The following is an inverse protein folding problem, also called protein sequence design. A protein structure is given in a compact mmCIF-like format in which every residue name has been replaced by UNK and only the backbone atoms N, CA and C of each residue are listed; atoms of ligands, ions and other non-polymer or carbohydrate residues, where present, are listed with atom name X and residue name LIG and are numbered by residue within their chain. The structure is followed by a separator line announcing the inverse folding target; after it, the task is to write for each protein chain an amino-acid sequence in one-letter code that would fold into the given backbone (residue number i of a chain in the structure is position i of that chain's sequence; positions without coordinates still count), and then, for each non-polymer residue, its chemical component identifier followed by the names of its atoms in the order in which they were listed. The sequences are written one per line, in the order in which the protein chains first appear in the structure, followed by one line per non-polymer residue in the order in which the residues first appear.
data_IF_836380950862
#
_entry.id   IF_836380950862
#
_cell.length_a   1.000
_cell.length_b   1.000
_cell.length_c   1.000
_cell.angle_alpha   90.00
_cell.angle_beta   90.00
_cell.angle_gamma   90.00
#
_symmetry.space_group_name_H-M   'P 1'
#
loop_
_entity.id
_entity.type
_entity.pdbx_description
1 polymer ?
#
# COMPACT_ATOMS: atom_id res chain seq x y z
N UNK A 1 13.71 -3.77 -0.42
CA UNK A 1 13.65 -2.33 1.07
C UNK A 1 12.16 -1.72 0.95
N UNK A 2 12.10 -1.67 1.70
CA UNK A 2 10.74 -1.38 2.03
C UNK A 2 10.10 0.23 2.43
N UNK A 3 9.76 0.93 1.83
CA UNK A 3 9.92 2.40 2.51
C UNK A 3 8.51 2.48 2.99
N UNK A 4 8.18 3.67 3.71
CA UNK A 4 6.60 4.03 3.96
C UNK A 4 6.88 5.92 3.86
N UNK A 5 5.79 5.92 3.17
CA UNK A 5 5.41 7.98 2.44
C UNK A 5 4.55 7.79 2.28
N UNK A 6 4.23 9.00 2.72
CA UNK A 6 2.56 10.09 2.86
C UNK A 6 2.42 10.04 1.36
N UNK A 7 1.61 9.39 0.57
CA UNK A 7 0.56 9.80 -0.13
C UNK A 7 -0.21 10.91 -0.52
N UNK A 8 -1.29 11.26 0.11
CA UNK A 8 -1.82 12.45 0.61
C UNK A 8 -2.17 12.61 2.03
N UNK A 9 -3.16 13.51 2.18
CA UNK A 9 -3.37 14.09 3.90
C UNK A 9 -3.44 12.83 4.31
N UNK A 10 -4.08 11.50 4.29
CA UNK A 10 -4.78 10.98 4.88
C UNK A 10 -3.91 9.29 4.80
N UNK A 11 -3.50 9.26 3.60
CA UNK A 11 -3.32 7.72 3.28
C UNK A 11 -1.85 7.53 3.48
N UNK A 12 -0.89 6.31 3.83
CA UNK A 12 0.49 5.84 3.89
C UNK A 12 0.49 4.81 2.53
N UNK A 13 1.45 5.60 1.88
CA UNK A 13 1.89 4.31 0.88
C UNK A 13 3.13 3.83 1.28
N UNK A 14 3.45 2.24 1.37
CA UNK A 14 4.01 1.27 1.88
C UNK A 14 4.20 0.87 0.38
N UNK A 15 5.47 0.88 0.07
CA UNK A 15 6.64 0.78 -1.24
C UNK A 15 7.58 -1.00 -0.45
N UNK A 16 7.52 -2.03 -1.55
CA UNK A 16 8.37 -2.90 -1.57
C UNK A 16 8.91 -3.59 -3.09
N UNK A 17 9.77 -3.80 -3.09
CA UNK A 17 9.80 -4.27 -4.22
C UNK A 17 10.88 -6.10 -3.99
N UNK A 18 9.82 -6.97 -4.83
CA UNK A 18 10.67 -8.21 -4.88
C UNK A 18 11.26 -8.03 -5.53
N UNK A 19 12.65 -8.21 -5.08
CA UNK A 19 13.93 -8.30 -5.71
C UNK A 19 14.40 -10.15 -5.87
N UNK A 20 14.09 -10.70 -7.16
CA UNK A 20 14.67 -12.09 -7.75
C UNK A 20 14.11 -13.30 -6.96
N UNK A 21 13.39 -13.15 -5.69
CA UNK A 21 12.62 -14.07 -5.27
C UNK A 21 11.55 -14.28 -5.72
N UNK A 22 11.08 -15.83 -5.97
CA UNK A 22 9.76 -16.02 -6.44
C UNK A 22 8.75 -15.64 -5.16
N UNK A 23 9.12 -15.83 -3.91
CA UNK A 23 8.22 -15.97 -2.87
C UNK A 23 9.21 -14.77 -1.86
N UNK A 24 7.58 -13.95 -1.14
CA UNK A 24 8.09 -12.72 -0.06
C UNK A 24 6.90 -12.83 0.47
N UNK A 25 7.43 -12.75 2.36
CA UNK A 25 6.33 -12.86 3.01
C UNK A 25 6.78 -10.72 4.07
N UNK A 26 5.45 -10.45 3.62
CA UNK A 26 5.31 -9.41 4.33
C UNK A 26 4.65 -9.15 5.86
N UNK A 27 5.23 -9.14 6.88
CA UNK A 27 4.36 -8.38 8.36
C UNK A 27 4.27 -7.23 8.12
N UNK A 28 3.38 -6.46 9.00
CA UNK A 28 3.08 -5.01 8.90
C UNK A 28 2.07 -4.91 10.29
N UNK A 29 2.81 -4.30 11.62
CA UNK A 29 2.46 -4.49 12.48
C UNK A 29 2.18 -2.95 13.09
N UNK A 30 0.95 -2.51 12.55
CA UNK A 30 0.27 -0.77 13.59
C UNK A 30 0.16 -1.40 15.25
N UNK A 31 0.63 -0.51 15.79
CA UNK A 31 0.69 -0.31 16.91
C UNK A 31 -0.50 1.00 17.57
N UNK A 32 -1.45 0.58 17.47
CA UNK A 32 -2.72 1.84 17.59
C UNK A 32 -2.95 1.89 18.93
N UNK A 33 -2.36 3.31 19.70
CA UNK A 33 -2.59 3.99 21.47
C UNK A 33 -4.07 3.33 21.66
N UNK A 34 -4.08 2.78 23.16
CA UNK A 34 -5.68 2.02 23.11
C UNK A 34 -6.82 3.40 23.53
N UNK A 35 -6.53 4.71 23.74
CA UNK A 35 -6.81 5.33 24.23
C UNK A 35 -7.88 5.89 23.17
N UNK A 36 -8.10 5.26 21.45
CA UNK A 36 -8.61 5.61 20.07
C UNK A 36 -9.57 4.18 21.36
N UNK A 37 -9.68 3.13 21.57
CA UNK A 37 -10.49 2.32 21.66
C UNK A 37 -10.56 1.48 20.44
N UNK A 38 -9.62 1.14 19.55
CA UNK A 38 -9.64 0.28 18.61
C UNK A 38 -9.92 -1.35 18.63
N UNK A 39 -10.68 -1.56 18.84
CA UNK A 39 -11.45 -2.93 19.01
C UNK A 39 -12.06 -3.79 17.45
N UNK A 40 -11.85 -5.05 17.84
CA UNK A 40 -12.65 -5.77 16.69
C UNK A 40 -14.35 -5.63 16.78
N UNK A 41 -14.89 -5.22 17.87
CA UNK A 41 -16.28 -5.00 18.16
C UNK A 41 -16.21 -3.52 17.28
N UNK A 42 -15.31 -2.32 17.19
CA UNK A 42 -15.78 -0.66 16.84
C UNK A 42 -15.07 -1.45 15.50
N UNK A 43 -14.60 -1.59 14.92
CA UNK A 43 -13.74 -2.05 13.34
C UNK A 43 -13.26 -3.13 13.06
N UNK A 44 -14.27 -4.09 12.04
CA UNK A 44 -14.10 -5.32 12.09
C UNK A 44 -12.86 -5.68 11.08
N UNK A 45 -12.08 -6.44 10.78
CA UNK A 45 -10.76 -6.52 10.01
C UNK A 45 -11.21 -6.51 8.38
N UNK A 46 -12.29 -7.04 8.43
CA UNK A 46 -12.76 -7.20 6.82
C UNK A 46 -12.79 -5.37 6.55
N UNK A 47 -13.60 -4.87 7.55
CA UNK A 47 -14.11 -3.55 6.73
C UNK A 47 -13.15 -2.81 6.66
N UNK A 48 -12.20 -2.91 7.45
CA UNK A 48 -10.42 -2.18 7.39
C UNK A 48 -9.70 -2.69 6.13
N UNK A 49 -9.86 -4.33 6.00
CA UNK A 49 -9.03 -4.65 4.88
C UNK A 49 -9.85 -4.13 3.42
N UNK A 50 -11.19 -3.95 3.32
CA UNK A 50 -11.88 -3.73 2.00
C UNK A 50 -11.79 -2.18 1.74
N UNK A 51 -11.96 -1.51 3.30
CA UNK A 51 -12.26 0.28 3.19
C UNK A 51 -10.85 0.63 2.82
N UNK A 52 -10.24 0.00 3.74
CA UNK A 52 -8.56 1.24 4.16
C UNK A 52 -7.27 0.30 3.74
N UNK A 53 -7.31 -0.77 2.52
CA UNK A 53 -6.42 -1.22 2.26
C UNK A 53 -6.82 -1.34 0.77
N UNK A 54 -5.75 -0.50 -0.44
CA UNK A 54 -5.77 -0.72 -1.66
C UNK A 54 -4.40 -1.19 -2.02
N UNK A 55 -4.12 -1.97 -2.97
CA UNK A 55 -2.43 -2.21 -3.39
C UNK A 55 -2.72 -2.41 -4.89
N UNK A 56 -1.58 -2.19 -5.44
CA UNK A 56 -1.17 -2.19 -6.67
C UNK A 56 0.17 -2.90 -7.07
N UNK A 57 0.36 -3.80 -7.54
CA UNK A 57 1.28 -4.73 -8.10
C UNK A 57 1.85 -4.17 -9.40
N UNK A 58 2.91 -3.46 -9.77
CA UNK A 58 3.40 -3.26 -10.95
C UNK A 58 4.66 -3.92 -11.36
N UNK A 59 4.81 -4.35 -12.86
CA UNK A 59 6.05 -4.54 -13.10
C UNK A 59 7.61 -3.95 -12.89
N UNK A 60 8.31 -4.56 -12.50
CA UNK A 60 9.80 -3.48 -11.99
C UNK A 60 10.84 -3.86 -12.23
N UNK A 61 12.38 -3.15 -12.75
CA UNK A 61 13.34 -3.40 -13.05
C UNK A 61 14.36 -2.09 -12.59
N UNK A 62 15.41 -2.54 -11.89
CA UNK A 62 16.63 -1.67 -11.38
C UNK A 62 17.03 -1.24 -12.46
N UNK A 63 17.59 -1.75 -13.48
CA UNK A 63 17.95 -1.74 -14.26
C UNK A 63 17.12 -0.37 -15.67
N UNK A 64 17.56 0.92 -15.62
CA UNK A 64 17.18 2.07 -15.84
C UNK A 64 16.99 1.94 -17.59
N UNK A 65 18.14 1.10 -17.88
CA UNK A 65 18.52 0.84 -19.31
C UNK A 65 17.93 -0.07 -20.76
N UNK A 66 17.17 -1.18 -19.41
CA UNK A 66 16.83 -2.39 -20.14
C UNK A 66 15.28 -1.76 -21.20
N UNK A 67 14.41 -1.36 -20.71
CA UNK A 67 13.61 0.09 -21.90
C UNK A 67 13.79 0.58 -22.97
N UNK A 68 15.03 1.32 -22.85
CA UNK A 68 16.33 1.95 -24.20
C UNK A 68 16.70 1.13 -24.61
N UNK A 69 16.75 -0.10 -24.51
CA UNK A 69 17.44 -1.71 -25.20
C UNK A 69 16.36 -2.36 -26.19
N UNK A 70 15.50 -1.96 -25.43
CA UNK A 70 13.84 -3.10 -26.28
C UNK A 70 13.65 -1.77 -27.43
N UNK A 71 14.08 -0.35 -27.12
CA UNK A 71 13.47 0.59 -28.04
C UNK A 71 14.33 0.28 -29.15
N UNK A 72 15.52 0.31 -28.93
CA UNK A 72 16.64 0.16 -30.38
C UNK A 72 16.49 -1.06 -30.69
N UNK A 73 15.79 -2.61 -30.20
CA UNK A 73 15.85 -3.87 -30.66
C UNK A 73 14.21 -3.93 -31.34
N UNK A 74 13.35 -2.95 -31.20
CA UNK A 74 12.27 -2.81 -31.77
C UNK A 74 12.16 -1.76 -33.26
N UNK A 75 13.37 -0.93 -32.78
CA UNK A 75 14.11 -0.40 -34.64
C UNK A 75 14.53 -1.15 -34.99
N UNK A 76 14.88 -2.10 -34.76
CA UNK A 76 16.06 -3.37 -35.73
C UNK A 76 14.72 -4.40 -36.13
N UNK A 77 13.07 -4.64 -35.89
CA UNK A 77 12.43 -5.66 -36.29
C UNK A 77 12.27 -6.56 -35.51
N UNK A 78 12.84 -6.51 -34.46
CA UNK A 78 13.59 -8.01 -33.11
C UNK A 78 12.45 -8.37 -32.01
N UNK A 79 11.29 -7.13 -32.41
CA UNK A 79 10.29 -6.72 -31.00
C UNK A 79 9.01 -6.96 -31.40
N UNK A 80 7.84 -7.86 -30.60
CA UNK A 80 6.87 -7.59 -31.46
C UNK A 80 6.23 -6.17 -31.04
N UNK A 81 4.98 -5.40 -31.73
CA UNK A 81 4.30 -4.30 -31.22
C UNK A 81 4.03 -4.42 -29.34
N UNK A 82 3.86 -5.55 -29.18
CA UNK A 82 2.89 -5.93 -27.88
C UNK A 82 4.35 -5.44 -27.01
N UNK A 83 5.43 -5.96 -27.07
CA UNK A 83 6.66 -5.98 -26.49
C UNK A 83 6.98 -4.47 -26.42
N UNK A 84 7.36 -3.72 -27.40
CA UNK A 84 7.17 -2.37 -27.40
C UNK A 84 6.26 -1.07 -26.59
N UNK A 85 5.13 -1.96 -26.52
CA UNK A 85 4.28 -0.73 -26.11
C UNK A 85 4.61 -0.85 -24.25
N UNK A 86 4.47 -2.17 -24.29
CA UNK A 86 4.68 -2.83 -22.35
C UNK A 86 6.24 -2.16 -22.24
N UNK A 87 7.34 -2.06 -23.02
CA UNK A 87 8.74 -1.60 -22.38
C UNK A 87 8.75 0.03 -22.34
N UNK A 88 7.73 0.83 -23.62
CA UNK A 88 8.04 2.17 -23.24
C UNK A 88 6.81 2.66 -21.98
N UNK A 89 6.10 1.62 -22.01
CA UNK A 89 5.05 2.14 -20.68
C UNK A 89 6.33 2.25 -19.51
N UNK A 90 7.05 1.25 -19.75
CA UNK A 90 7.65 0.85 -18.24
C UNK A 90 8.61 1.84 -17.78
N UNK A 91 9.18 2.62 -18.95
CA UNK A 91 10.23 3.32 -19.03
C UNK A 91 9.43 4.75 -18.37
N UNK A 92 8.50 5.16 -18.72
CA UNK A 92 7.13 6.05 -18.90
C UNK A 92 7.07 6.21 -17.61
N UNK A 93 6.72 4.89 -16.98
CA UNK A 93 6.32 4.52 -15.49
C UNK A 93 7.22 4.73 -14.54
N UNK A 94 7.98 4.10 -14.77
CA UNK A 94 9.55 4.62 -13.64
C UNK A 94 9.75 5.70 -14.06
N UNK A 95 10.04 6.97 -14.61
CA UNK A 95 10.17 8.37 -14.80
C UNK A 95 9.08 8.68 -13.91
N UNK A 96 8.37 8.85 -14.16
CA UNK A 96 7.07 9.67 -13.50
C UNK A 96 7.19 9.20 -11.85
N UNK A 97 7.49 7.79 -11.33
CA UNK A 97 7.47 7.53 -10.29
C UNK A 97 8.34 8.15 -9.47
N UNK A 98 9.92 8.12 -10.25
CA UNK A 98 11.12 8.82 -9.93
C UNK A 98 10.85 10.17 -9.67
N UNK A 99 10.74 11.27 -10.86
CA UNK A 99 10.29 12.28 -10.50
C UNK A 99 9.01 12.77 -9.78
N UNK A 100 8.53 12.00 -9.36
CA UNK A 100 7.15 12.45 -8.00
C UNK A 100 8.48 12.08 -6.70
N UNK A 101 8.67 11.07 -6.64
CA UNK A 101 9.60 11.09 -5.48
C UNK A 101 10.75 11.94 -5.48
N UNK A 102 11.91 12.48 -6.20
CA UNK A 102 12.51 13.21 -6.13
C UNK A 102 12.21 14.85 -5.63
N UNK A 103 11.18 14.89 -6.71
CA UNK A 103 10.11 16.51 -6.14
C UNK A 103 9.74 16.54 -5.35
N UNK A 104 9.57 15.51 -4.77
CA UNK A 104 8.29 15.40 -3.66
C UNK A 104 9.57 15.37 -1.80
N UNK A 105 10.64 14.76 -2.42
CA UNK A 105 12.07 15.00 -1.31
C UNK A 105 12.47 16.62 -1.40
N UNK A 106 12.50 17.14 -2.53
CA UNK A 106 12.79 18.80 -2.21
C UNK A 106 11.77 19.39 -1.55
N UNK A 107 10.73 19.10 -2.40
CA UNK A 107 9.55 19.89 -1.72
C UNK A 107 9.21 19.53 -0.07
N UNK A 108 10.04 19.14 0.99
CA UNK A 108 9.52 18.67 1.89
C UNK A 108 10.37 19.83 3.16
N UNK A 109 8.85 20.44 3.66
CA UNK A 109 9.74 21.44 4.36
C UNK A 109 10.67 21.43 5.85
N UNK A 110 11.10 20.69 6.00
CA UNK A 110 12.01 20.18 6.51
C UNK A 110 13.30 20.41 6.63
N UNK A 111 14.05 20.24 5.23
CA UNK A 111 15.18 21.33 5.01
C UNK A 111 15.16 22.45 4.94
N UNK A 112 16.02 23.03 5.97
CA UNK A 112 15.84 24.94 6.02
C UNK A 112 16.48 25.51 5.00
N UNK A 113 17.26 24.91 4.18
CA UNK A 113 17.66 25.11 2.77
C UNK A 113 17.55 24.25 1.81
N UNK A 114 16.81 24.44 0.70
CA UNK A 114 17.01 23.67 -0.55
C UNK A 114 17.74 23.69 -1.27
N UNK A 115 19.19 22.91 -1.64
CA UNK A 115 20.59 23.78 -2.24
C UNK A 115 20.14 23.54 -3.92
N UNK A 116 20.55 24.61 -4.61
CA UNK A 116 20.34 24.88 -5.98
C UNK A 116 20.71 23.58 -6.57
N UNK A 117 21.74 23.19 -6.36
CA UNK A 117 22.47 21.91 -6.72
C UNK A 117 21.48 20.78 -6.72
N UNK A 118 21.05 20.55 -5.61
CA UNK A 118 19.62 19.24 -5.99
C UNK A 118 18.87 19.79 -6.71
N UNK A 119 18.05 20.87 -6.93
CA UNK A 119 17.19 20.78 -7.83
C UNK A 119 17.84 21.09 -9.76
N UNK A 120 19.08 21.08 -9.61
CA UNK A 120 19.96 21.61 -11.33
C UNK A 120 19.94 19.71 -11.18
N UNK A 121 20.03 18.69 -10.60
CA UNK A 121 20.30 17.43 -10.77
C UNK A 121 19.39 16.97 -11.30
N UNK A 122 17.72 17.20 -10.51
CA UNK A 122 16.75 16.70 -10.75
C UNK A 122 16.69 16.86 -12.10
N UNK A 123 16.78 18.64 -12.61
CA UNK A 123 16.18 18.96 -13.76
C UNK A 123 17.19 18.11 -15.08
N UNK A 124 18.44 17.90 -14.89
CA UNK A 124 19.55 17.70 -15.76
C UNK A 124 19.31 16.28 -15.64
N UNK A 125 18.97 15.65 -14.79
CA UNK A 125 18.56 13.81 -14.90
C UNK A 125 17.17 13.62 -15.94
N UNK A 126 16.19 14.76 -15.71
CA UNK A 126 15.02 14.70 -16.21
C UNK A 126 14.84 15.15 -17.68
N UNK A 127 16.05 16.18 -18.06
CA UNK A 127 15.73 16.89 -19.28
C UNK A 127 16.61 15.52 -20.22
N UNK A 128 17.78 14.54 -19.77
CA UNK A 128 18.34 14.13 -19.80
C UNK A 128 17.52 12.73 -20.64
N UNK A 129 17.06 12.41 -19.25
CA UNK A 129 15.64 11.36 -19.79
C UNK A 129 14.85 11.30 -20.89
N UNK A 130 14.34 12.48 -21.28
CA UNK A 130 13.09 12.73 -22.10
C UNK A 130 14.18 13.14 -23.51
N UNK A 131 15.53 13.52 -23.00
CA UNK A 131 16.02 13.50 -24.71
C UNK A 131 16.74 12.26 -25.24
N UNK A 132 16.86 11.24 -24.36
CA UNK A 132 16.91 9.96 -24.95
C UNK A 132 16.02 9.01 -25.35
N UNK A 133 14.54 9.33 -24.59
CA UNK A 133 13.28 8.91 -25.43
C UNK A 133 13.37 9.46 -26.15
N UNK A 134 13.21 10.79 -26.64
CA UNK A 134 13.16 11.37 -28.47
C UNK A 134 14.28 11.29 -29.11
N UNK A 135 15.17 10.40 -29.38
CA UNK A 135 16.23 9.99 -29.63
C UNK A 135 15.24 8.58 -30.27
N UNK A 136 14.84 7.94 -29.68
CA UNK A 136 14.34 6.63 -30.19
C UNK A 136 12.98 6.40 -30.80
N UNK A 137 12.67 7.48 -31.65
CA UNK A 137 11.11 7.79 -32.35
C UNK A 137 10.62 6.63 -33.08
N UNK A 138 9.83 5.54 -32.78
CA UNK A 138 9.80 4.54 -34.40
C UNK A 138 8.90 5.04 -35.70
N UNK A 139 9.39 3.79 -36.36
CA UNK A 139 9.02 4.92 -37.71
C UNK A 139 7.60 3.96 -38.09
N UNK A 140 6.87 3.02 -37.25
CA UNK A 140 5.93 2.42 -37.58
C UNK A 140 4.67 3.26 -37.27
N UNK A 141 3.67 3.51 -37.97
CA UNK A 141 2.69 5.35 -37.59
C UNK A 141 1.72 4.57 -36.19
N UNK A 142 2.01 3.17 -36.22
CA UNK A 142 0.83 2.97 -35.14
C UNK A 142 1.75 3.11 -33.73
N UNK A 143 3.36 2.08 -33.90
CA UNK A 143 3.94 2.32 -32.49
C UNK A 143 4.42 4.05 -32.47
N UNK A 144 4.04 5.25 -33.42
CA UNK A 144 4.44 6.47 -33.43
C UNK A 144 3.32 7.24 -32.81
N UNK A 145 2.35 6.73 -33.20
CA UNK A 145 0.91 7.32 -31.99
C UNK A 145 0.90 6.97 -30.71
N UNK A 146 1.49 5.62 -30.83
CA UNK A 146 1.82 5.62 -29.07
C UNK A 146 2.93 6.02 -28.22
N UNK A 147 3.82 5.94 -28.90
CA UNK A 147 4.83 7.29 -28.44
C UNK A 147 4.17 8.47 -28.37
N UNK A 148 3.96 9.71 -29.24
CA UNK A 148 3.21 10.36 -29.41
C UNK A 148 2.55 11.04 -28.10
N UNK A 149 1.84 9.99 -27.66
CA UNK A 149 1.12 9.78 -26.79
C UNK A 149 1.89 10.13 -25.49
N UNK A 150 2.92 8.97 -25.25
CA UNK A 150 3.58 8.90 -23.58
C UNK A 150 4.62 10.16 -24.15
N UNK A 151 5.25 10.72 -24.78
CA UNK A 151 5.77 11.85 -24.99
C UNK A 151 5.07 13.19 -24.47
N UNK A 152 4.30 13.39 -24.69
CA UNK A 152 2.83 14.11 -24.62
C UNK A 152 2.45 14.23 -23.11
N UNK A 153 2.58 13.09 -22.60
CA UNK A 153 2.23 13.29 -21.18
C UNK A 153 3.49 13.38 -20.44
N UNK A 154 4.63 12.84 -20.76
CA UNK A 154 5.86 12.86 -19.93
C UNK A 154 6.41 14.51 -20.00
N UNK A 155 6.13 14.97 -21.12
CA UNK A 155 6.71 16.50 -21.59
C UNK A 155 5.82 17.15 -20.25
N UNK A 156 4.36 17.24 -20.47
CA UNK A 156 3.36 18.07 -19.48
C UNK A 156 3.48 17.08 -17.87
N UNK A 157 3.39 16.19 -17.82
CA UNK A 157 4.12 16.07 -16.49
C UNK A 157 5.47 16.63 -15.72
N UNK A 158 6.01 16.45 -16.41
CA UNK A 158 7.75 17.49 -16.32
C UNK A 158 7.78 18.48 -16.12
N UNK A 159 6.83 19.01 -16.90
CA UNK A 159 6.04 20.47 -16.71
C UNK A 159 6.12 21.18 -15.41
N UNK A 160 4.59 19.97 -14.78
CA UNK A 160 3.78 19.97 -13.47
C UNK A 160 4.35 20.49 -12.54
N UNK A 161 5.88 19.23 -12.36
CA UNK A 161 6.37 18.64 -11.37
C UNK A 161 7.86 20.13 -11.39
N UNK A 162 8.36 20.60 -12.23
CA UNK A 162 8.99 21.73 -12.00
C UNK A 162 7.98 23.05 -11.89
N UNK A 163 6.96 23.63 -11.94
CA UNK A 163 6.24 24.31 -11.14
C UNK A 163 5.68 24.09 -10.41
N UNK A 164 5.57 22.44 -9.56
CA UNK A 164 5.35 22.49 -8.13
C UNK A 164 6.78 22.94 -7.74
N UNK A 165 7.83 23.01 -8.14
CA UNK A 165 8.95 23.26 -7.52
C UNK A 165 8.91 24.78 -7.19
N UNK A 166 8.91 25.26 -8.39
CA UNK A 166 9.10 26.77 -8.26
C UNK A 166 7.30 27.77 -7.08
N UNK A 167 6.51 27.01 -6.97
CA UNK A 167 5.76 26.94 -5.89
C UNK A 167 5.86 26.69 -4.55
N UNK A 168 6.37 26.12 -4.52
CA UNK A 168 7.10 25.75 -2.99
C UNK A 168 8.45 26.59 -2.69
N UNK A 169 8.85 27.19 -3.60
CA UNK A 169 10.23 28.29 -3.24
C UNK A 169 9.79 29.24 -2.96
N UNK A 170 10.68 29.35 -1.37
CA UNK A 170 11.26 31.07 -1.00
C UNK A 170 11.21 31.96 -1.76
N UNK A 171 10.60 33.22 -1.62
CA UNK A 171 10.71 34.23 -2.17
C UNK A 171 11.99 35.04 -2.52
N UNK A 172 12.99 34.27 -2.23
CA UNK A 172 14.63 34.84 -1.87
C UNK A 172 15.25 35.14 -3.05
N UNK A 173 15.88 36.56 -2.89
CA UNK A 173 16.66 36.99 -4.22
C UNK A 173 17.80 35.29 -5.29
N UNK A 174 18.11 34.63 -3.97
CA UNK A 174 19.38 33.36 -4.07
C UNK A 174 18.41 32.63 -5.23
N UNK A 175 16.83 32.16 -5.09
CA UNK A 175 16.54 31.59 -5.99
C UNK A 175 15.71 31.82 -6.96
N UNK A 176 15.61 33.23 -7.49
CA UNK A 176 15.16 33.65 -9.01
C UNK A 176 15.78 33.43 -10.10
N UNK A 177 17.36 33.13 -10.02
CA UNK A 177 17.70 32.68 -11.02
C UNK A 177 17.19 31.04 -11.71
N UNK A 178 17.50 30.19 -10.79
CA UNK A 178 16.53 29.22 -10.72
C UNK A 178 15.53 28.86 -11.06
N UNK A 179 14.48 29.92 -10.35
CA UNK A 179 13.07 30.12 -10.91
C UNK A 179 12.93 30.57 -12.77
N UNK A 180 13.91 31.22 -13.09
CA UNK A 180 13.66 31.88 -14.61
C UNK A 180 14.45 30.54 -14.95
N UNK A 181 15.51 29.40 -14.55
CA UNK A 181 15.74 28.66 -15.53
C UNK A 181 14.59 27.06 -15.54
N UNK A 182 13.81 27.51 -14.28
CA UNK A 182 12.82 26.22 -14.10
C UNK A 182 11.62 26.67 -15.06
N UNK A 183 11.84 27.98 -15.33
CA UNK A 183 10.46 28.68 -16.26
C UNK A 183 10.37 28.33 -17.38
N UNK A 184 12.11 28.61 -18.38
CA UNK A 184 12.21 28.45 -19.31
C UNK A 184 12.71 27.39 -19.88
N UNK A 185 12.66 25.96 -18.82
CA UNK A 185 12.24 24.56 -19.03
C UNK A 185 11.17 23.84 -19.28
N UNK A 186 10.06 24.95 -18.95
CA UNK A 186 8.04 24.84 -19.25
C UNK A 186 8.04 25.21 -20.08
N UNK A 187 8.29 26.17 -20.23
CA UNK A 187 7.84 27.02 -21.87
C UNK A 187 8.79 26.32 -22.84
N UNK A 188 9.69 25.68 -23.24
CA UNK A 188 10.48 24.86 -24.66
C UNK A 188 9.40 23.58 -24.24
N UNK A 189 9.02 22.88 -22.84
CA UNK A 189 8.23 21.50 -23.17
C UNK A 189 6.63 21.95 -23.64
N UNK A 190 6.28 23.18 -23.58
CA UNK A 190 4.91 23.61 -24.03
C UNK A 190 5.01 23.96 -25.44
N UNK A 191 6.05 24.72 -25.97
CA UNK A 191 6.32 24.87 -27.10
C UNK A 191 6.54 23.29 -28.33
N UNK A 192 7.33 22.37 -27.20
CA UNK A 192 7.59 21.45 -28.00
C UNK A 192 5.91 20.62 -28.36
N UNK A 193 5.41 20.46 -27.07
CA UNK A 193 4.03 19.95 -27.03
C UNK A 193 3.38 21.01 -28.79
N UNK A 194 3.58 21.86 -28.54
CA UNK A 194 2.85 23.13 -29.51
C UNK A 194 3.32 22.73 -30.97
N UNK A 195 4.65 22.44 -31.12
CA UNK A 195 5.42 22.07 -32.46
C UNK A 195 5.01 20.67 -32.95
N UNK A 196 5.08 19.93 -32.05
CA UNK A 196 4.75 17.87 -32.42
C UNK A 196 2.88 18.12 -32.45
N UNK A 197 1.60 19.45 -32.35
CA UNK A 197 0.65 18.83 -32.48
C UNK A 197 0.04 18.44 -31.64
N UNK A 198 0.40 17.62 -30.35
CA UNK A 198 -0.02 16.63 -29.28
C UNK A 198 -1.44 17.29 -28.97
N UNK A 199 -1.37 18.37 -28.96
CA UNK A 199 -3.01 18.67 -28.11
C UNK A 199 -3.69 19.69 -29.09
N UNK A 200 -4.92 19.63 -29.23
CA UNK A 200 -5.92 20.65 -30.23
C UNK A 200 -6.10 21.99 -29.72
N UNK A 201 -6.55 22.75 -30.48
CA UNK A 201 -6.23 24.36 -29.52
C UNK A 201 -7.38 23.83 -28.34
N UNK A 202 -8.69 23.64 -28.65
CA UNK A 202 -9.58 23.35 -27.53
C UNK A 202 -9.45 22.66 -26.16
N UNK A 203 -7.95 21.69 -26.12
CA UNK A 203 -7.90 20.98 -25.09
C UNK A 203 -6.48 22.07 -25.02
N UNK A 204 -5.70 22.89 -25.30
CA UNK A 204 -4.83 23.45 -24.71
C UNK A 204 -5.15 24.69 -23.74
N UNK A 205 -6.68 25.67 -24.66
CA UNK A 205 -7.33 26.53 -23.68
C UNK A 205 -8.13 25.96 -22.89
N UNK A 206 -8.55 24.47 -22.07
CA UNK A 206 -9.38 24.04 -21.42
C UNK A 206 -8.66 23.24 -20.11
N UNK A 207 -8.46 23.86 -19.30
CA UNK A 207 -7.26 23.25 -18.10
C UNK A 207 -8.09 22.19 -17.88
N UNK A 208 -9.67 21.81 -17.75
CA UNK A 208 -10.10 20.66 -17.69
C UNK A 208 -9.90 19.58 -17.93
N UNK A 209 -10.26 19.84 -19.98
CA UNK A 209 -9.97 18.85 -20.86
C UNK A 209 -8.86 18.37 -20.89
N UNK A 210 -7.40 19.21 -20.38
CA UNK A 210 -6.03 19.24 -20.37
C UNK A 210 -6.00 17.83 -19.45
N UNK A 211 -6.22 18.12 -18.17
CA UNK A 211 -6.15 17.48 -17.16
C UNK A 211 -7.16 15.78 -17.38
N UNK A 212 -7.91 16.24 -17.56
CA UNK A 212 -8.45 14.39 -17.97
C UNK A 212 -7.88 13.67 -19.22
N UNK A 213 -7.43 14.50 -20.16
CA UNK A 213 -6.65 13.76 -21.09
C UNK A 213 -5.26 13.27 -20.52
N UNK A 214 -4.71 13.85 -19.84
CA UNK A 214 -3.44 13.54 -19.33
C UNK A 214 -3.58 12.30 -18.32
N UNK A 215 -5.05 12.80 -17.42
CA UNK A 215 -5.49 11.26 -16.80
C UNK A 215 -5.53 9.86 -17.65
N UNK A 216 -5.99 10.17 -18.62
CA UNK A 216 -6.03 9.10 -20.10
C UNK A 216 -4.75 8.71 -19.85
N UNK A 217 -3.73 9.97 -20.55
CA UNK A 217 -2.40 8.96 -20.92
C UNK A 217 -1.59 8.42 -19.90
N UNK A 218 -1.99 8.86 -18.62
CA UNK A 218 -1.46 8.11 -17.27
C UNK A 218 -1.39 6.79 -17.44
N UNK A 219 -2.97 6.73 -17.66
CA UNK A 219 -3.63 5.00 -17.35
C UNK A 219 -3.04 4.58 -18.77
N UNK A 220 -2.73 5.03 -19.70
CA UNK A 220 -1.93 4.13 -20.97
C UNK A 220 -0.54 3.74 -20.30
N UNK A 221 -0.13 4.59 -20.43
CA UNK A 221 2.03 3.89 -19.28
C UNK A 221 1.17 2.75 -17.96
N UNK A 222 0.04 2.90 -17.41
CA UNK A 222 0.22 2.39 -16.04
C UNK A 222 -0.74 0.76 -16.62
N UNK A 223 -1.79 0.88 -17.46
CA UNK A 223 -2.30 -0.29 -17.95
C UNK A 223 -1.54 -1.33 -18.37
N UNK A 224 -0.52 -1.22 -19.08
CA UNK A 224 0.53 -2.60 -19.42
C UNK A 224 1.29 -3.07 -18.63
N UNK A 225 1.48 -2.18 -17.31
CA UNK A 225 2.65 -2.35 -16.47
C UNK A 225 2.45 -3.04 -15.11
N UNK A 226 0.96 -2.29 -14.73
CA UNK A 226 -0.06 -2.70 -13.78
C UNK A 226 -0.78 -4.08 -13.64
N UNK A 227 -0.57 -4.96 -12.83
CA UNK A 227 -1.00 -6.23 -12.75
C UNK A 227 -2.35 -6.50 -12.22
N UNK A 228 -3.45 -6.74 -13.25
CA UNK A 228 -4.79 -7.17 -12.92
C UNK A 228 -5.03 -7.89 -11.34
N UNK A 229 -5.64 -7.57 -10.60
CA UNK A 229 -5.73 -8.13 -9.84
C UNK A 229 -7.02 -9.11 -9.11
N UNK A 230 -7.64 -9.77 -8.58
CA UNK A 230 -8.93 -10.71 -8.56
C UNK A 230 -8.84 -11.31 -6.87
N UNK A 231 -9.11 -9.95 -6.03
CA UNK A 231 -9.32 -10.63 -4.52
C UNK A 231 -10.90 -11.59 -4.15
N UNK A 232 -10.12 -12.55 -3.47
CA UNK A 232 -11.31 -13.94 -3.52
C UNK A 232 -11.28 -13.85 -1.78
N UNK A 233 -12.42 -13.09 -1.39
CA UNK A 233 -12.39 -13.83 0.32
C UNK A 233 -12.65 -15.15 0.23
N UNK A 234 -11.95 -16.04 1.43
CA UNK A 234 -11.40 -17.32 2.21
C UNK A 234 -12.35 -17.77 2.74
N UNK A 235 -12.62 -18.95 3.19
CA UNK A 235 -13.45 -19.46 4.19
C UNK A 235 -15.06 -19.50 4.08
N UNK A 236 -15.49 -18.60 2.70
CA UNK A 236 -17.07 -18.73 2.90
C UNK A 236 -17.73 -20.27 2.89
N UNK A 237 -16.79 -20.92 2.04
CA UNK A 237 -17.21 -22.48 1.66
C UNK A 237 -17.15 -23.44 3.04
N UNK A 238 -16.13 -22.44 3.68
CA UNK A 238 -15.71 -23.06 5.12
C UNK A 238 -16.17 -23.12 6.20
N UNK A 239 -16.85 -21.51 5.85
CA UNK A 239 -17.98 -21.33 7.39
C UNK A 239 -19.48 -21.77 7.05
N UNK A 240 -19.79 -22.33 6.05
CA UNK A 240 -21.33 -23.47 5.38
C UNK A 240 -20.89 -24.84 6.40
N UNK A 241 -19.55 -25.39 5.82
CA UNK A 241 -19.18 -26.40 6.55
C UNK A 241 -19.43 -26.43 7.89
N UNK A 242 -18.45 -25.63 8.55
CA UNK A 242 -18.66 -25.03 10.15
C UNK A 242 -20.44 -25.28 10.83
N UNK A 243 -21.02 -24.45 9.77
CA UNK A 243 -22.43 -23.68 10.52
C UNK A 243 -23.38 -25.47 10.01
N UNK A 244 -22.94 -26.24 8.84
CA UNK A 244 -23.37 -28.19 8.91
C UNK A 244 -23.19 -28.55 9.94
N UNK A 245 -21.96 -28.97 10.10
CA UNK A 245 -21.05 -29.56 11.29
C UNK A 245 -21.79 -29.05 12.64
N UNK A 246 -21.81 -27.76 12.88
CA UNK A 246 -22.39 -27.31 14.45
C UNK A 246 -23.52 -28.11 14.87
N UNK A 247 -24.45 -27.54 13.71
CA UNK A 247 -25.76 -27.88 13.25
C UNK A 247 -25.96 -29.37 13.62
N UNK A 248 -25.30 -30.44 12.97
CA UNK A 248 -25.82 -31.84 12.60
C UNK A 248 -24.86 -32.29 14.20
N UNK A 249 -23.84 -31.97 15.20
CA UNK A 249 -23.53 -32.16 16.16
C UNK A 249 -24.46 -31.91 17.45
N UNK A 250 -25.13 -30.91 16.88
CA UNK A 250 -26.02 -30.60 18.51
C UNK A 250 -27.05 -31.63 18.08
N UNK A 251 -27.42 -31.51 16.50
CA UNK A 251 -28.86 -32.60 16.62
C UNK A 251 -28.67 -33.82 16.75
N UNK A 252 -27.29 -34.32 16.95
CA UNK A 252 -27.11 -35.67 17.46
C UNK A 252 -27.05 -35.40 18.73
N UNK A 253 -26.61 -34.70 19.69
CA UNK A 253 -26.60 -34.54 21.32
C UNK A 253 -27.91 -34.57 21.22
N UNK A 254 -28.92 -33.56 20.59
CA UNK A 254 -30.33 -33.44 21.38
C UNK A 254 -31.36 -34.86 20.54
N UNK A 255 -30.94 -35.49 19.61
CA UNK A 255 -32.02 -36.66 19.41
C UNK A 255 -31.56 -38.06 20.56
N UNK A 256 -30.17 -38.14 20.72
CA UNK A 256 -29.81 -39.23 21.35
C UNK A 256 -30.36 -39.12 23.24
N UNK A 257 -30.33 -37.45 23.01
CA UNK A 257 -30.95 -37.29 24.73
C UNK A 257 -32.59 -37.32 24.73
N UNK A 258 -32.96 -36.67 23.15
CA UNK A 258 -34.77 -37.60 23.48
C UNK A 258 -34.97 -39.11 23.48
N UNK A 259 -34.09 -39.90 22.52
CA UNK A 259 -34.38 -40.88 23.25
C UNK A 259 -33.77 -41.40 24.50
N UNK A 260 -33.04 -40.94 24.86
CA UNK A 260 -32.59 -41.71 26.78
C UNK A 260 -33.95 -40.62 27.51
N UNK A 261 -34.47 -40.05 27.34
CA UNK A 261 -35.37 -39.22 27.95
C UNK A 261 -36.62 -40.22 27.46
N UNK A 262 -36.86 -40.92 26.54
CA UNK A 262 -37.82 -42.08 25.83
C UNK A 262 -37.74 -42.77 26.79
N UNK A 263 -36.57 -43.70 26.88
CA UNK A 263 -36.56 -45.03 27.48
C UNK A 263 -36.86 -44.77 29.05
N UNK A 264 -36.51 -43.72 29.35
CA UNK A 264 -36.42 -43.45 31.08
C UNK A 264 -38.27 -42.80 31.58
N UNK A 265 -38.56 -42.48 30.54
CA UNK A 265 -40.45 -41.87 30.90
C UNK A 265 -41.37 -42.90 30.66
N UNK A 266 -41.10 -43.68 29.87
CA UNK A 266 -41.60 -44.68 28.91
C UNK A 266 -43.08 -44.05 27.78
N UNK A 267 -43.98 -43.52 28.30
CA UNK A 267 -44.68 -42.93 27.77
C UNK A 267 -44.73 -41.26 27.74
N UNK A 268 -45.67 -40.68 26.52
CA UNK A 268 -45.56 -39.04 27.01
C UNK A 268 -46.64 -38.18 27.62
N UNK A 269 -45.92 -38.13 29.00
CA UNK A 269 -46.77 -37.11 29.86
C UNK A 269 -46.02 -36.27 30.06
N UNK A 270 -47.02 -35.13 30.35
CA UNK A 270 -46.63 -33.47 30.33
C UNK A 270 -45.40 -33.02 30.72
N UNK A 271 -44.78 -33.65 31.20
CA UNK A 271 -42.91 -33.42 32.29
C UNK A 271 -42.46 -34.01 30.74
N UNK A 272 -42.76 -34.68 30.25
CA UNK A 272 -41.89 -35.22 29.15
C UNK A 272 -41.82 -33.95 27.97
N UNK A 273 -43.01 -33.39 27.48
CA UNK A 273 -43.38 -32.38 26.23
C UNK A 273 -42.67 -30.90 27.01
N UNK A 274 -42.48 -30.71 28.07
CA UNK A 274 -41.80 -29.39 29.24
C UNK A 274 -40.03 -30.37 28.57
N UNK A 275 -40.12 -31.19 29.42
CA UNK A 275 -38.48 -31.25 28.79
C UNK A 275 -37.46 -31.22 27.30
N UNK A 276 -38.34 -31.56 26.72
CA UNK A 276 -38.22 -31.88 25.41
C UNK A 276 -38.15 -30.42 24.64
N UNK A 277 -39.15 -29.50 25.26
CA UNK A 277 -39.63 -28.21 24.69
C UNK A 277 -38.11 -27.23 25.59
N UNK A 278 -37.67 -27.57 26.79
CA UNK A 278 -36.26 -26.83 27.08
C UNK A 278 -34.72 -27.83 26.36
N UNK A 279 -35.00 -28.77 26.04
CA UNK A 279 -33.96 -29.51 25.31
C UNK A 279 -34.28 -28.48 23.99
N UNK A 280 -35.11 -28.65 23.18
CA UNK A 280 -35.19 -27.86 22.19
C UNK A 280 -34.60 -26.47 22.43
N UNK A 281 -35.20 -25.47 23.34
CA UNK A 281 -34.68 -24.51 23.50
C UNK A 281 -33.13 -24.11 23.35
N UNK A 282 -32.77 -24.97 24.36
CA UNK A 282 -31.13 -25.41 24.97
C UNK A 282 -30.17 -25.04 23.41
N UNK A 283 -30.98 -25.88 22.15
CA UNK A 283 -30.21 -26.55 21.04
C UNK A 283 -29.97 -24.94 20.32
N UNK A 284 -31.17 -24.39 20.43
CA UNK A 284 -30.50 -22.86 19.45
C UNK A 284 -29.50 -22.29 19.88
N UNK A 285 -29.41 -22.34 21.58
CA UNK A 285 -28.47 -21.26 22.55
C UNK A 285 -26.90 -22.17 21.90
N UNK A 286 -26.85 -23.41 22.04
CA UNK A 286 -25.90 -24.17 21.98
C UNK A 286 -25.30 -24.12 20.36
N UNK A 287 -26.26 -23.98 19.90
CA UNK A 287 -25.82 -24.63 18.18
C UNK A 287 -24.56 -22.85 17.77
N UNK A 288 -25.63 -21.64 18.27
CA UNK A 288 -24.81 -20.21 17.47
C UNK A 288 -23.49 -20.33 18.69
N UNK A 289 -23.11 -20.70 19.76
CA UNK A 289 -21.82 -20.36 20.76
C UNK A 289 -20.62 -21.73 19.92
N UNK A 290 -21.67 -23.10 19.84
CA UNK A 290 -20.21 -24.11 19.16
C UNK A 290 -20.16 -23.67 17.80
N UNK A 291 -21.44 -23.14 16.84
CA UNK A 291 -20.78 -22.49 15.67
C UNK A 291 -19.13 -21.46 15.62
N UNK A 292 -19.48 -20.67 16.82
CA UNK A 292 -18.74 -19.40 16.99
C UNK A 292 -17.29 -20.11 17.44
N UNK A 293 -16.94 -20.91 18.28
CA UNK A 293 -15.99 -21.64 18.67
C UNK A 293 -15.34 -22.33 18.03
N UNK A 294 -16.00 -23.05 17.28
CA UNK A 294 -15.45 -23.73 16.18
C UNK A 294 -14.87 -22.82 14.76
N UNK A 295 -15.59 -22.07 14.50
CA UNK A 295 -15.35 -21.19 13.64
C UNK A 295 -13.99 -20.63 13.77
N UNK A 296 -14.17 -19.45 15.05
CA UNK A 296 -13.20 -19.01 15.60
C UNK A 296 -11.65 -20.17 16.26
N UNK A 297 -11.85 -21.22 16.16
CA UNK A 297 -10.88 -22.48 16.34
C UNK A 297 -10.16 -22.87 14.62
N UNK A 298 -11.02 -22.91 13.73
CA UNK A 298 -10.72 -22.97 12.18
C UNK A 298 -9.84 -22.23 11.66
N UNK A 299 -10.50 -20.82 11.74
CA UNK A 299 -10.25 -19.39 11.29
C UNK A 299 -8.43 -18.92 11.73
N UNK A 300 -7.94 -19.45 12.93
CA UNK A 300 -7.11 -19.10 13.63
C UNK A 300 -5.58 -19.16 12.71
N UNK A 301 -5.19 -18.67 12.04
CA UNK A 301 -3.44 -18.88 11.35
C UNK A 301 -3.99 -18.81 9.98
N UNK A 302 -4.90 -18.90 9.48
CA UNK A 302 -5.47 -19.28 8.03
C UNK A 302 -6.08 -17.75 7.03
N UNK A 303 -5.44 -17.69 6.12
CA UNK A 303 -5.61 -16.32 5.33
C UNK A 303 -6.98 -16.48 5.21
N UNK A 304 -7.40 -14.77 5.33
CA UNK A 304 -8.64 -14.54 5.22
C UNK A 304 -9.01 -14.13 3.62
N UNK A 305 -8.11 -13.77 2.78
CA UNK A 305 -7.92 -13.42 1.77
C UNK A 305 -7.09 -14.22 0.46
N UNK A 306 -7.30 -14.12 -0.53
CA UNK A 306 -6.40 -14.64 -1.78
C UNK A 306 -6.57 -13.86 -2.83
N UNK A 307 -5.51 -13.04 -3.56
CA UNK A 307 -5.63 -12.14 -4.93
C UNK A 307 -4.89 -13.34 -5.82
N UNK A 308 -4.86 -13.21 -6.75
CA UNK A 308 -5.05 -13.72 -7.95
C UNK A 308 -4.39 -12.67 -8.98
N UNK A 309 -3.14 -12.22 -9.31
CA UNK A 309 -2.14 -11.88 -10.20
C UNK A 309 -2.54 -11.80 -11.68
N UNK A 310 -3.04 -11.30 -12.95
CA UNK A 310 -3.11 -11.80 -14.15
C UNK A 310 -2.13 -10.43 -15.09
N UNK A 311 -1.33 -11.08 -15.76
CA UNK A 311 -1.15 -10.07 -16.60
C UNK A 311 -1.80 -9.28 -17.75
N UNK A 312 -1.65 -7.86 -17.75
CA UNK A 312 -2.66 -6.94 -18.13
C UNK A 312 -2.80 -7.28 -20.08
N UNK A 313 -2.30 -7.89 -19.88
CA UNK A 313 -1.78 -7.74 -21.96
C UNK A 313 -2.07 -9.77 -22.03
N UNK A 314 -1.94 -10.34 -21.63
CA UNK A 314 -2.04 -11.78 -21.83
C UNK A 314 -3.01 -12.37 -20.88
N UNK A 315 -3.59 -11.86 -20.19
CA UNK A 315 -4.40 -12.38 -19.09
C UNK A 315 -4.05 -13.70 -18.27
N UNK A 316 -2.84 -13.87 -18.58
CA UNK A 316 -2.12 -15.28 -17.75
C UNK A 316 -2.46 -15.22 -16.28
N UNK A 317 -2.28 -16.04 -15.29
CA UNK A 317 -1.91 -16.24 -14.12
C UNK A 317 -0.53 -15.84 -14.20
N UNK A 318 0.19 -15.06 -13.00
CA UNK A 318 1.80 -14.49 -13.23
C UNK A 318 2.21 -14.57 -11.44
N UNK A 319 0.91 -14.60 -10.86
CA UNK A 319 1.25 -14.95 -9.25
C UNK A 319 0.23 -15.24 -8.42
N UNK A 320 0.16 -15.63 -7.01
CA UNK A 320 -1.04 -14.88 -6.14
C UNK A 320 -0.43 -14.39 -5.10
N UNK A 321 -1.39 -13.96 -4.11
CA UNK A 321 -1.03 -13.76 -2.42
C UNK A 321 -1.82 -13.93 -1.81
N UNK A 322 -1.61 -14.59 -0.65
CA UNK A 322 -2.24 -14.52 0.70
C UNK A 322 -2.02 -13.91 1.60
N UNK A 323 -3.51 -13.06 2.42
CA UNK A 323 -3.41 -12.05 3.39
C UNK A 323 -4.31 -12.39 4.67
N UNK A 324 -3.92 -12.17 5.38
CA UNK A 324 -3.96 -12.18 6.67
C UNK A 324 -4.34 -10.53 7.36
N UNK A 325 -4.99 -10.25 8.00
CA UNK A 325 -5.46 -9.22 9.09
C UNK A 325 -6.26 -9.74 10.55
N UNK A 326 -5.42 -9.51 11.35
CA UNK A 326 -6.03 -9.77 12.87
C UNK A 326 -5.73 -8.81 13.84
N UNK A 327 -6.99 -8.63 15.02
CA UNK A 327 -5.69 -7.69 15.76
C UNK A 327 -5.20 -8.84 16.76
N UNK A 328 -4.01 -8.45 17.59
CA UNK A 328 -3.43 -9.45 18.59
C UNK A 328 -3.31 -8.23 19.61
N UNK A 329 -2.37 -8.97 20.66
CA UNK A 329 -2.30 -8.38 21.77
C UNK A 329 -0.66 -8.07 21.95
N UNK A 330 0.09 -7.14 22.69
CA UNK A 330 1.55 -6.93 22.55
C UNK A 330 2.24 -8.05 23.18
N UNK A 331 1.67 -8.91 24.11
CA UNK A 331 2.15 -10.31 24.95
C UNK A 331 1.79 -11.61 23.62
N UNK A 332 1.62 -11.51 23.03
CA UNK A 332 1.24 -12.59 21.69
C UNK A 332 1.95 -12.48 20.66
N UNK A 333 2.75 -11.41 20.53
CA UNK A 333 4.03 -11.23 19.51
C UNK A 333 5.24 -11.54 20.06
N UNK A 334 5.70 -11.86 18.87
CA UNK A 334 7.10 -12.42 18.88
C UNK A 334 7.97 -11.53 19.44
N UNK A 335 9.25 -12.07 20.40
CA UNK A 335 10.16 -11.55 21.04
C UNK A 335 11.00 -10.15 20.16
N UNK A 336 11.36 -10.48 19.06
CA UNK A 336 11.88 -9.66 18.32
C UNK A 336 10.95 -8.21 18.18
N UNK A 337 9.76 -8.83 17.63
CA UNK A 337 8.89 -7.69 17.53
C UNK A 337 8.43 -6.43 18.73
N UNK A 338 8.25 -7.89 19.78
CA UNK A 338 8.59 -6.38 21.52
C UNK A 338 9.78 -6.03 21.92
N UNK A 339 11.07 -6.25 21.52
CA UNK A 339 11.71 -5.72 21.65
C UNK A 339 11.81 -4.52 20.78
N UNK A 340 11.81 -4.13 19.50
CA UNK A 340 11.71 -3.27 18.50
C UNK A 340 10.64 -2.10 19.21
N UNK A 341 9.68 -2.68 19.35
CA UNK A 341 8.81 -1.59 20.42
C UNK A 341 9.36 -1.13 21.51
N UNK A 342 10.12 -1.84 22.37
CA UNK A 342 10.15 -1.28 24.13
C UNK A 342 11.14 -0.39 24.03
N UNK A 343 11.69 0.22 23.18
CA UNK A 343 12.07 1.96 23.65
C UNK A 343 11.06 3.08 23.70
N UNK A 344 10.58 3.76 25.05
CA UNK A 344 10.62 4.80 25.72
C UNK A 344 10.02 5.47 25.91
N UNK A 345 8.04 4.88 26.20
CA UNK A 345 7.08 5.85 26.29
C UNK A 345 6.66 4.85 26.45
N UNK A 346 5.74 4.95 27.87
CA UNK A 346 4.71 3.39 28.68
C UNK A 346 3.30 4.10 27.91
N UNK A 347 3.16 4.05 26.51
CA UNK A 347 1.66 4.19 26.50
C UNK A 347 0.89 3.18 27.15
N UNK A 348 0.37 3.41 27.96
CA UNK A 348 -0.44 2.24 29.45
C UNK A 348 -1.20 0.66 28.23
N UNK A 349 -2.07 1.12 27.39
CA UNK A 349 -2.69 0.15 26.14
C UNK A 349 -2.09 0.43 24.86
N UNK A 350 -1.68 -0.90 24.24
CA UNK A 350 -1.74 -0.77 22.69
C UNK A 350 -2.56 -1.43 22.31
N UNK A 351 -3.61 -1.50 21.29
CA UNK A 351 -3.91 -2.43 20.36
C UNK A 351 -3.49 -2.62 19.10
N UNK A 352 -2.69 -3.69 18.53
CA UNK A 352 -1.81 -4.30 17.48
C UNK A 352 -2.70 -4.96 16.00
N UNK A 353 -2.63 -4.22 15.81
CA UNK A 353 -3.38 -4.62 14.13
C UNK A 353 -2.26 -5.23 13.35
N UNK A 354 -2.33 -6.48 13.14
CA UNK A 354 -1.41 -6.81 12.40
C UNK A 354 -1.68 -7.37 10.82
N UNK A 355 -1.09 -7.04 10.01
CA UNK A 355 -1.66 -7.33 8.41
C UNK A 355 -0.32 -8.11 8.14
N UNK A 356 -0.82 -9.62 7.42
CA UNK A 356 0.63 -10.66 7.20
C UNK A 356 0.13 -10.46 5.68
N UNK A 357 1.04 -10.51 4.60
CA UNK A 357 1.17 -11.16 3.45
C UNK A 357 2.17 -12.08 2.70
N UNK A 358 1.97 -12.83 2.28
CA UNK A 358 2.74 -14.43 1.05
C UNK A 358 2.49 -14.17 -0.03
N UNK A 359 3.47 -13.47 -0.60
CA UNK A 359 3.22 -13.07 -1.88
C UNK A 359 4.63 -14.44 -2.62
N UNK A 360 3.19 -14.95 -3.69
CA UNK A 360 4.21 -15.97 -4.87
C UNK A 360 4.39 -15.57 -6.28
N UNK A 361 5.38 -14.95 -7.04
CA UNK A 361 5.10 -14.95 -8.25
C UNK A 361 6.18 -16.20 -9.16
N UNK A 362 5.51 -16.18 -10.33
CA UNK A 362 6.04 -17.00 -11.15
C UNK A 362 6.58 -16.22 -12.63
N UNK A 363 8.01 -16.13 -12.19
CA UNK A 363 8.94 -14.75 -13.11
C UNK A 363 9.19 -15.81 -14.32
N UNK A 364 8.96 -17.21 -14.73
CA UNK A 364 8.99 -17.54 -15.76
C UNK A 364 7.53 -17.22 -16.97
N UNK A 365 6.56 -16.87 -16.26
CA UNK A 365 5.53 -16.35 -17.04
C UNK A 365 5.46 -14.84 -17.07
N UNK A 366 6.49 -14.25 -16.54
CA UNK A 366 7.10 -12.42 -16.89
C UNK A 366 7.06 -12.32 -18.19
N UNK A 367 6.71 -11.07 -18.91
CA UNK A 367 7.26 -10.55 -20.26
C UNK A 367 8.68 -10.38 -20.26
N UNK A 368 8.97 -10.87 -21.23
CA UNK A 368 10.65 -10.56 -21.66
C UNK A 368 10.75 -8.74 -21.13
N UNK A 369 12.05 -9.10 -20.46
CA UNK A 369 12.37 -7.60 -19.91
C UNK A 369 11.89 -7.45 -18.55
N UNK A 370 11.25 -8.35 -17.99
CA UNK A 370 11.22 -7.98 -16.63
C UNK A 370 11.32 -9.06 -15.35
N UNK A 371 12.30 -9.12 -14.25
CA UNK A 371 12.28 -9.48 -13.34
C UNK A 371 12.21 -9.51 -12.41
N UNK A 372 11.33 -8.58 -11.92
CA UNK A 372 11.05 -7.78 -10.80
C UNK A 372 9.35 -7.70 -10.89
N UNK A 373 8.90 -7.44 -9.80
CA UNK A 373 7.75 -6.29 -9.07
C UNK A 373 7.79 -5.44 -8.05
N UNK A 374 6.99 -4.72 -7.96
CA UNK A 374 6.62 -3.77 -6.77
C UNK A 374 5.58 -3.69 -6.75
N UNK A 375 5.79 -4.02 -5.44
CA UNK A 375 4.09 -3.53 -5.13
C UNK A 375 3.88 -1.97 -4.59
N UNK A 376 3.06 -1.51 -3.79
CA UNK A 376 2.66 -0.12 -3.42
C UNK A 376 1.21 -0.72 -2.91
N UNK A 377 1.21 -0.77 -1.38
CA UNK A 377 -0.03 -0.69 -0.27
C UNK A 377 -0.42 0.39 0.12
N UNK A 378 -1.38 1.15 -0.06
CA UNK A 378 -2.29 2.24 0.27
C UNK A 378 -2.94 1.65 1.68
N UNK A 379 -2.39 2.52 2.60
CA UNK A 379 -3.51 2.14 3.69
C UNK A 379 -3.94 3.65 4.30
N UNK A 380 -5.21 3.77 3.98
CA UNK A 380 -5.96 5.04 4.59
C UNK A 380 -6.30 4.90 5.97
N UNK A 381 -5.72 5.82 6.62
CA UNK A 381 -5.47 6.24 8.15
C UNK A 381 -7.11 6.42 8.44
N UNK A 382 -8.06 6.88 7.46
CA UNK A 382 -9.31 7.58 7.59
C UNK A 382 -10.06 6.27 8.50
N UNK A 383 -10.50 5.19 9.08
CA UNK A 383 -11.01 4.69 10.41
C UNK A 383 -10.31 5.03 11.35
N UNK A 384 -8.76 4.63 11.28
CA UNK A 384 -8.06 5.04 12.73
C UNK A 384 -8.72 6.85 13.37
N UNK A 385 -8.61 7.61 12.04
CA UNK A 385 -8.57 9.13 12.22
C UNK A 385 -10.04 9.44 12.76
N UNK A 386 -10.69 8.94 12.33
CA UNK A 386 -12.57 8.93 12.70
C UNK A 386 -12.44 8.78 14.55
N UNK A 387 -11.62 7.60 14.89
CA UNK A 387 -11.88 7.37 16.41
C UNK A 387 -11.36 8.75 17.14
N UNK A 388 -10.62 9.52 16.46
CA UNK A 388 -9.97 10.60 17.42
C UNK A 388 -10.49 11.64 17.98
N UNK A 389 -10.22 12.30 18.86
CA UNK A 389 -11.00 13.36 19.84
C UNK A 389 -11.15 14.51 18.80
N UNK A 390 -12.17 15.52 18.72
CA UNK A 390 -11.56 16.92 18.06
C UNK A 390 -10.79 17.64 18.84
N UNK A 391 -10.59 17.00 19.77
CA UNK A 391 -10.23 18.10 21.22
C UNK A 391 -8.46 19.20 20.61
N UNK A 392 -9.01 19.93 20.50
CA UNK A 392 -7.51 21.48 20.89
C UNK A 392 -7.14 21.41 22.44
N UNK A 393 -5.96 21.48 22.78
CA UNK A 393 -5.62 21.73 23.85
C UNK A 393 -4.94 23.18 23.96
N UNK A 394 -5.50 24.18 24.64
CA UNK A 394 -4.82 25.59 24.47
C UNK A 394 -3.86 25.36 25.41
N UNK A 395 -2.42 25.94 24.39
CA UNK A 395 -1.40 25.83 25.44
C UNK A 395 -0.85 27.28 25.68
N UNK A 396 -0.32 27.75 27.23
CA UNK A 396 0.02 28.88 27.24
C UNK A 396 1.26 29.03 27.27
N UNK A 397 1.85 29.78 26.81
CA UNK A 397 3.56 29.63 26.40
C UNK A 397 3.62 31.51 26.93
N UNK A 398 4.59 31.86 27.44
CA UNK A 398 5.06 33.00 28.30
C UNK A 398 7.15 33.29 27.25
N UNK A 399 6.12 34.43 26.53
CA UNK A 399 7.50 35.02 25.45
C UNK A 399 7.80 36.44 26.12
N UNK A 400 8.99 36.49 26.58
CA UNK A 400 9.11 38.25 26.37
C UNK A 400 7.67 39.36 27.48
N UNK A 401 7.66 38.73 29.13
CA UNK A 401 6.91 39.24 29.67
C UNK A 401 5.12 39.12 29.50
N UNK A 402 4.86 38.56 27.38
CA UNK A 402 3.56 38.57 27.23
C UNK A 402 3.16 36.92 27.39
N UNK A 403 1.89 36.50 27.80
CA UNK A 403 1.16 35.37 27.56
C UNK A 403 0.94 35.11 26.55
N UNK A 404 0.90 34.06 25.00
CA UNK A 404 0.74 33.77 24.22
C UNK A 404 -0.45 32.55 24.05
N UNK A 405 -1.45 31.96 23.75
CA UNK A 405 -2.59 31.40 23.82
C UNK A 405 -2.41 30.44 22.74
N UNK A 406 -2.11 29.36 22.55
CA UNK A 406 -1.71 28.59 20.98
C UNK A 406 -3.07 27.42 21.18
N UNK A 407 -3.47 27.19 20.23
CA UNK A 407 -4.63 26.05 20.39
C UNK A 407 -3.69 25.18 19.53
N UNK A 408 -3.37 23.99 20.34
CA UNK A 408 -2.82 22.96 19.68
C UNK A 408 -3.19 21.40 19.47
N UNK A 409 -3.73 21.12 18.23
CA UNK A 409 -4.61 19.56 18.07
C UNK A 409 -3.98 18.65 18.78
N UNK A 410 -4.19 17.98 19.36
CA UNK A 410 -4.39 16.41 19.75
C UNK A 410 -3.00 15.69 18.41
N UNK A 411 -2.10 14.98 19.12
CA UNK A 411 -1.39 14.16 17.91
C UNK A 411 -1.86 13.13 18.56
N UNK A 412 -1.54 11.82 17.64
CA UNK A 412 -1.66 10.34 17.89
C UNK A 412 -0.35 9.96 17.40
N UNK A 413 0.39 8.90 18.08
CA UNK A 413 1.58 8.16 17.97
C UNK A 413 1.01 6.88 17.01
N UNK A 414 0.68 7.11 16.07
CA UNK A 414 1.36 4.99 15.63
C UNK A 414 2.39 4.78 15.42
N UNK A 415 2.89 3.52 16.12
CA UNK A 415 4.23 2.71 15.15
C UNK A 415 4.07 1.71 14.58
N UNK A 416 4.74 1.62 13.52
CA UNK A 416 4.40 0.45 12.16
C UNK A 416 5.70 -0.18 12.52
N UNK A 417 5.71 -1.53 12.69
CA UNK A 417 7.37 -2.21 12.51
C UNK A 417 7.22 -2.86 11.55
N UNK A 418 7.46 -3.29 10.42
CA UNK A 418 7.93 -3.77 9.53
C UNK A 418 8.47 -5.53 9.52
N UNK A 419 8.53 -6.29 8.74
CA UNK A 419 8.76 -7.54 8.94
C UNK A 419 9.37 -8.12 7.45
N UNK A 420 10.05 -7.85 6.39
CA UNK A 420 10.62 -8.19 5.41
C UNK A 420 11.40 -9.27 5.01
N UNK A 421 10.92 -10.69 4.65
CA UNK A 421 11.36 -11.71 4.28
C UNK A 421 11.41 -12.45 3.12
N UNK A 422 11.86 -11.75 2.04
CA UNK A 422 12.03 -12.45 0.72
C UNK A 422 13.02 -13.99 0.69
N UNK A 423 13.20 -14.97 1.89
CA UNK A 423 13.29 -16.19 1.64
C UNK A 423 14.62 -15.91 0.44
N UNK A 424 15.77 -14.98 0.84
CA UNK A 424 17.03 -15.10 0.63
C UNK A 424 18.44 -14.65 1.32
N UNK A 425 17.84 -15.04 2.73
CA UNK A 425 18.99 -14.87 3.57
C UNK A 425 17.88 -14.06 5.29
N UNK A 426 18.45 -13.57 6.13
CA UNK A 426 17.82 -12.94 7.45
C UNK A 426 16.58 -12.40 6.65
N UNK A 427 15.41 -12.16 7.71
CA UNK A 427 14.58 -11.31 7.96
C UNK A 427 14.68 -9.89 8.37
N UNK A 428 14.46 -9.01 7.46
CA UNK A 428 14.86 -7.48 7.66
C UNK A 428 13.34 -6.87 8.58
N UNK A 429 14.24 -6.19 9.53
CA UNK A 429 12.74 -5.18 10.18
C UNK A 429 13.17 -3.70 10.24
N UNK A 430 11.88 -3.25 10.09
CA UNK A 430 11.90 -2.03 9.98
C UNK A 430 11.11 -1.42 10.78
N UNK A 431 10.85 0.17 11.45
CA UNK A 431 10.39 0.44 12.54
C UNK A 431 9.88 2.30 12.04
N UNK A 432 9.00 2.52 11.71
CA UNK A 432 8.15 3.95 11.04
C UNK A 432 7.25 4.89 12.87
N UNK A 433 7.49 5.96 12.70
CA UNK A 433 6.92 6.44 13.78
C UNK A 433 5.86 7.61 12.69
N UNK A 434 4.57 7.28 12.88
CA UNK A 434 3.44 7.95 12.22
C UNK A 434 2.60 8.63 13.14
N UNK A 435 2.82 10.05 12.76
CA UNK A 435 2.14 10.83 13.70
C UNK A 435 0.52 11.41 12.86
N UNK A 436 -0.32 11.48 13.71
CA UNK A 436 -1.52 11.69 12.99
C UNK A 436 -2.16 12.59 14.01
N UNK A 437 -2.73 13.78 13.38
CA UNK A 437 -4.05 14.30 13.94
C UNK A 437 -5.31 13.62 13.50
N UNK A 438 -6.06 13.81 13.64
CA UNK A 438 -8.06 13.73 12.93
C UNK A 438 -8.18 13.87 11.62
N UNK A 439 -6.89 14.83 11.48
CA UNK A 439 -7.54 15.41 9.69
C UNK A 439 -6.40 15.30 8.64
N UNK A 440 -5.32 14.58 9.12
CA UNK A 440 -4.17 14.45 8.43
C UNK A 440 -3.14 13.34 9.03
N UNK A 441 -2.14 12.57 8.34
CA UNK A 441 -0.36 12.65 8.57
C UNK A 441 0.28 13.60 8.68
N UNK A 442 0.63 14.01 9.90
CA UNK A 442 1.12 14.89 10.39
C UNK A 442 2.57 14.97 9.69
N UNK A 443 3.48 13.59 9.61
CA UNK A 443 5.21 13.27 9.94
C UNK A 443 4.40 11.62 9.79
N UNK A 444 5.94 11.03 9.34
CA UNK A 444 6.15 9.91 8.91
C UNK A 444 7.68 9.86 8.97
N UNK A 445 8.44 9.15 10.04
CA UNK A 445 9.98 9.47 10.62
C UNK A 445 10.22 7.72 10.54
N UNK A 446 11.01 7.14 10.13
CA UNK A 446 11.54 6.05 9.47
C UNK A 446 12.91 6.15 11.19
N UNK A 447 12.82 5.01 12.18
CA UNK A 447 13.27 4.77 13.12
C UNK A 447 14.82 3.73 12.91
N UNK A 448 15.85 4.03 13.17
CA UNK A 448 16.76 2.83 12.97
C UNK A 448 16.55 1.81 14.20
N UNK A 449 16.60 0.67 13.63
CA UNK A 449 16.94 -0.60 14.24
C UNK A 449 17.63 -0.90 14.63
N UNK A 450 18.12 -1.46 16.21
CA UNK A 450 19.49 -2.36 15.69
C UNK A 450 19.41 -3.70 15.44
N UNK A 451 20.66 -3.85 14.44
CA UNK A 451 20.39 -5.48 14.12
C UNK A 451 21.24 -6.39 15.49
N UNK A 452 20.45 -6.70 16.42
CA UNK A 452 21.08 -7.68 17.69
C UNK A 452 21.58 -8.90 16.75
N UNK A 453 22.70 -8.86 15.92
CA UNK A 453 23.37 -10.17 16.05
C UNK A 453 23.49 -11.08 17.28
N UNK A 454 23.36 -12.02 16.89
CA UNK A 454 23.31 -13.59 17.70
C UNK A 454 23.54 -12.81 19.39
N UNK A 455 23.27 -13.03 21.08
CA UNK A 455 23.54 -12.93 21.76
C UNK A 455 24.21 -14.67 22.54
N UNK A 456 24.52 -15.06 21.54
CA UNK A 456 25.92 -16.69 21.63
C UNK A 456 26.51 -16.99 20.17
N UNK A 457 27.20 -16.52 20.65
CA UNK A 457 28.80 -17.25 19.92
C UNK A 457 30.27 -16.41 20.40
N UNK A 458 30.21 -16.49 21.96
CA UNK A 458 31.50 -16.32 22.51
C UNK A 458 31.55 -16.90 24.03
N UNK A 459 31.45 -17.40 24.30
CA UNK A 459 31.59 -18.35 25.76
C UNK A 459 31.39 -19.90 25.73
N UNK A 460 32.91 -20.46 24.88
CA UNK A 460 33.95 -21.44 25.12
C UNK A 460 35.33 -21.37 25.85
N UNK A 461 36.01 -21.37 26.70
CA UNK A 461 37.20 -21.17 26.94
C UNK A 461 38.29 -22.06 26.42
#
# INVERSE_FOLDING_TARGET
MLTVDKQDGITLKISHAMAATKKSDLDLYFFVPGELGLSPDVLKESEFYYESIIQKRAYYSDKTLLPLVHSRLAKRGRLSTTQYRVSLSLFAYQYVIALDKAVNELNKHNKETVTTDEVDEVIKLSLDILKKLRRSIPYEESLKRYYANIDNYLSWYTGQRLMSLIAHMPRDSEYKSLKESLLAIVEKEAAHRKLNNYNSKSVRDDVTRLSNKMRLLRRLIEHPVVLQEKTQSLGKNMKRVVKGGATGFVMVFVTITAILARDYWGEITASFIILMSFVYALREIFKDDLRDVMWRWIRKGRPKWRKLYLDPTTKKAVGQKLEWLDYKVLEKLPDRIKSIRKKRVVQREEQVLHYSSQTEMSTSKFMSGYEETRESLLVSMREITRLMDKGSNKVYTHNNGQVSRESVEKRHLINLIAKEDNHDGEPKFYRWKIVLNRSKIVAVEQMEVEDVSHPFASVIE
#
